data_IF_004642391910
#
_entry.id   IF_004642391910
#
_cell.length_a   1.000
_cell.length_b   1.000
_cell.length_c   1.000
_cell.angle_alpha   90.00
_cell.angle_beta   90.00
_cell.angle_gamma   90.00
#
_symmetry.space_group_name_H-M   'P 1'
#
loop_
_entity.id
_entity.type
_entity.pdbx_description
1 polymer ?
#
# COMPACT_ATOMS: atom_id res chain seq x y z
N UNK A 1 -16.50 -50.58 9.42
CA UNK A 1 -15.87 -50.55 8.80
C UNK A 1 -16.55 -49.09 7.86
N UNK A 2 -15.77 -47.95 7.94
CA UNK A 2 -15.81 -46.68 7.72
C UNK A 2 -15.55 -45.83 6.07
N UNK A 3 -16.72 -46.31 5.48
CA UNK A 3 -16.01 -45.93 3.84
C UNK A 3 -16.41 -44.48 3.55
N UNK A 4 -15.24 -43.96 3.50
CA UNK A 4 -14.60 -42.22 3.47
C UNK A 4 -15.44 -42.20 1.72
N UNK A 5 -16.30 -41.51 1.64
CA UNK A 5 -16.77 -41.43 -0.26
C UNK A 5 -15.75 -40.49 -0.62
N UNK A 6 -15.03 -41.08 -2.10
CA UNK A 6 -14.32 -40.37 -2.86
C UNK A 6 -15.43 -39.11 -3.43
N UNK A 7 -14.39 -37.49 -3.44
CA UNK A 7 -15.03 -36.35 -3.93
C UNK A 7 -13.73 -36.29 -5.07
N UNK A 8 -14.59 -36.55 -6.70
CA UNK A 8 -14.19 -36.36 -7.68
C UNK A 8 -13.93 -34.82 -7.94
N UNK A 9 -12.59 -34.97 -8.49
CA UNK A 9 -12.06 -33.24 -8.30
C UNK A 9 -12.83 -32.49 -9.97
N UNK A 10 -13.73 -31.52 -9.45
CA UNK A 10 -14.52 -30.50 -10.39
C UNK A 10 -13.72 -30.24 -11.30
N UNK A 11 -14.63 -30.07 -12.45
CA UNK A 11 -13.65 -29.41 -13.83
C UNK A 11 -13.43 -27.83 -13.73
N UNK A 12 -12.54 -27.62 -14.59
CA UNK A 12 -12.10 -26.22 -14.04
C UNK A 12 -13.14 -25.39 -14.44
N UNK A 13 -14.33 -25.29 -15.35
CA UNK A 13 -15.51 -24.70 -15.62
C UNK A 13 -16.15 -25.10 -14.13
N UNK A 14 -16.46 -25.98 -13.96
CA UNK A 14 -17.32 -26.31 -11.95
C UNK A 14 -16.79 -25.28 -11.40
N UNK A 15 -15.49 -25.61 -11.12
CA UNK A 15 -14.88 -24.37 -10.13
C UNK A 15 -15.32 -23.01 -10.34
N UNK A 16 -15.12 -22.65 -11.58
CA UNK A 16 -15.00 -21.33 -11.75
C UNK A 16 -16.45 -21.28 -11.66
N UNK A 17 -17.33 -22.12 -12.13
CA UNK A 17 -19.31 -21.78 -11.79
C UNK A 17 -19.13 -22.05 -10.42
N UNK A 18 -18.41 -22.40 -9.42
CA UNK A 18 -18.73 -22.52 -7.98
C UNK A 18 -18.42 -21.53 -6.83
N UNK A 19 -17.34 -20.68 -7.21
CA UNK A 19 -16.58 -19.13 -6.76
C UNK A 19 -17.48 -18.26 -7.39
N UNK A 20 -18.42 -18.76 -8.53
CA UNK A 20 -18.87 -17.99 -8.85
C UNK A 20 -20.69 -17.39 -8.35
N UNK A 21 -21.04 -18.26 -7.41
CA UNK A 21 -22.33 -18.28 -6.98
C UNK A 21 -21.95 -17.74 -5.34
N UNK A 22 -21.67 -16.54 -5.55
CA UNK A 22 -22.15 -14.93 -4.41
C UNK A 22 -23.96 -15.39 -4.49
N UNK A 23 -23.98 -15.38 -3.36
CA UNK A 23 -25.27 -15.64 -2.28
C UNK A 23 -26.71 -14.65 -2.54
N UNK A 24 -25.96 -13.46 -3.27
CA UNK A 24 -26.74 -12.44 -3.80
C UNK A 24 -27.49 -12.03 -5.35
N UNK A 25 -26.61 -12.97 -6.33
CA UNK A 25 -27.29 -12.86 -7.71
C UNK A 25 -26.86 -11.50 -7.96
N UNK A 26 -25.97 -10.14 -8.17
CA UNK A 26 -25.69 -9.75 -8.93
C UNK A 26 -24.29 -10.23 -9.48
N UNK A 27 -24.24 -9.95 -10.47
CA UNK A 27 -22.69 -10.37 -11.70
C UNK A 27 -22.96 -8.21 -12.40
N UNK A 28 -22.18 -7.64 -11.72
CA UNK A 28 -21.47 -6.53 -12.66
C UNK A 28 -21.14 -7.09 -13.88
N UNK A 29 -21.11 -6.38 -14.88
CA UNK A 29 -20.38 -6.45 -16.33
C UNK A 29 -19.12 -6.75 -16.21
N UNK A 30 -17.93 -7.54 -16.26
CA UNK A 30 -17.14 -7.39 -16.71
C UNK A 30 -16.26 -7.00 -17.75
N UNK A 31 -16.96 -5.87 -17.76
CA UNK A 31 -16.05 -4.74 -19.20
C UNK A 31 -14.56 -4.86 -19.23
N UNK A 32 -13.75 -4.81 -18.24
CA UNK A 32 -12.54 -4.34 -18.38
C UNK A 32 -12.07 -5.74 -18.64
N UNK A 33 -12.07 -6.86 -17.87
CA UNK A 33 -11.78 -8.40 -17.98
C UNK A 33 -11.97 -8.77 -19.32
N UNK A 34 -13.58 -8.29 -20.15
CA UNK A 34 -13.64 -8.67 -21.48
C UNK A 34 -12.62 -8.32 -22.92
N UNK A 35 -12.16 -6.93 -22.64
CA UNK A 35 -11.07 -6.27 -23.55
C UNK A 35 -9.74 -7.07 -23.31
N UNK A 36 -9.32 -7.51 -22.44
CA UNK A 36 -8.31 -8.27 -22.52
C UNK A 36 -7.97 -9.64 -23.03
N UNK A 37 -6.79 -9.53 -24.04
CA UNK A 37 -6.48 -10.31 -25.23
C UNK A 37 -5.65 -11.50 -23.74
N UNK A 38 -6.28 -12.50 -24.38
CA UNK A 38 -5.70 -14.22 -23.42
C UNK A 38 -4.10 -14.46 -24.72
N UNK A 39 -3.39 -14.64 -23.85
CA UNK A 39 -2.37 -15.72 -24.71
C UNK A 39 -0.56 -14.78 -24.40
N UNK A 40 0.00 -15.26 -25.60
CA UNK A 40 1.07 -14.55 -25.06
C UNK A 40 1.65 -14.36 -26.40
N UNK A 41 1.47 -13.11 -27.08
CA UNK A 41 2.11 -12.92 -28.61
C UNK A 41 2.55 -11.79 -28.84
N UNK A 42 3.52 -11.38 -29.86
CA UNK A 42 4.19 -9.95 -30.22
C UNK A 42 3.26 -8.95 -29.98
N UNK A 43 1.37 -9.59 -30.68
CA UNK A 43 0.60 -8.38 -30.66
C UNK A 43 -0.09 -7.64 -29.40
N UNK A 44 -0.20 -8.83 -27.96
CA UNK A 44 -0.22 -8.69 -26.47
C UNK A 44 0.77 -7.85 -26.10
N UNK A 45 2.30 -8.09 -26.52
CA UNK A 45 3.35 -7.30 -26.01
C UNK A 45 3.29 -5.72 -26.26
N UNK A 46 3.03 -5.76 -27.68
CA UNK A 46 3.17 -3.92 -28.22
C UNK A 46 1.59 -3.59 -27.47
N UNK A 47 0.08 -4.06 -27.32
CA UNK A 47 -0.77 -3.71 -26.99
C UNK A 47 0.08 -3.16 -25.61
N UNK A 48 -0.01 -4.35 -24.36
CA UNK A 48 0.66 -4.14 -23.23
C UNK A 48 1.66 -2.50 -23.26
N UNK A 49 2.61 -3.02 -23.90
CA UNK A 49 3.47 -2.14 -24.02
C UNK A 49 2.87 -0.37 -24.58
N UNK A 50 1.99 0.05 -25.39
CA UNK A 50 1.04 0.62 -26.10
C UNK A 50 0.72 1.55 -24.46
N UNK A 51 -0.76 0.38 -24.02
CA UNK A 51 -1.68 0.63 -22.66
C UNK A 51 -0.39 1.79 -21.63
N UNK A 52 0.85 0.97 -21.66
CA UNK A 52 1.74 1.41 -20.49
C UNK A 52 2.49 2.92 -20.75
N UNK A 53 2.48 3.35 -22.34
CA UNK A 53 3.16 4.09 -22.47
C UNK A 53 4.65 3.94 -22.10
N UNK A 54 5.18 3.44 -22.48
CA UNK A 54 6.41 2.78 -22.30
C UNK A 54 7.58 2.92 -23.61
N UNK A 55 8.42 3.45 -23.45
CA UNK A 55 9.43 3.65 -24.21
C UNK A 55 10.00 2.87 -25.17
N UNK A 56 10.70 3.29 -26.59
CA UNK A 56 10.47 2.06 -27.71
C UNK A 56 11.53 1.01 -27.40
N UNK A 57 12.62 1.25 -26.50
CA UNK A 57 13.55 0.59 -25.69
C UNK A 57 13.13 -0.69 -24.60
N UNK A 58 11.88 -0.19 -24.50
CA UNK A 58 11.52 -0.94 -23.40
C UNK A 58 10.57 -2.21 -23.89
N UNK A 59 9.68 -1.90 -24.92
CA UNK A 59 9.26 -2.58 -26.24
C UNK A 59 10.28 -3.60 -26.57
N UNK A 60 11.09 -3.51 -27.09
CA UNK A 60 12.48 -4.05 -27.70
C UNK A 60 12.85 -5.04 -26.80
N UNK A 61 12.93 -4.73 -25.69
CA UNK A 61 13.37 -5.79 -24.65
C UNK A 61 12.64 -6.74 -23.98
N UNK A 62 11.18 -6.46 -24.28
CA UNK A 62 9.87 -7.43 -24.22
C UNK A 62 9.76 -8.23 -25.32
N UNK A 63 9.97 -8.16 -26.62
CA UNK A 63 9.97 -8.52 -27.73
C UNK A 63 11.29 -9.61 -27.80
N UNK A 64 12.48 -8.93 -27.38
CA UNK A 64 13.76 -10.62 -27.13
C UNK A 64 12.92 -11.44 -25.99
N UNK A 65 12.60 -10.98 -25.01
CA UNK A 65 12.30 -12.16 -23.54
C UNK A 65 11.31 -12.81 -24.68
N UNK A 66 10.18 -12.64 -25.34
CA UNK A 66 9.23 -13.22 -25.93
C UNK A 66 9.70 -14.72 -26.82
N UNK A 67 10.78 -14.01 -27.61
CA UNK A 67 11.71 -14.58 -28.32
C UNK A 67 12.48 -15.76 -27.92
N UNK A 68 12.75 -15.14 -26.73
CA UNK A 68 13.99 -16.30 -25.86
C UNK A 68 12.97 -17.03 -24.88
N UNK A 69 11.94 -16.76 -24.65
CA UNK A 69 10.55 -17.66 -23.88
C UNK A 69 10.39 -18.57 -24.92
N UNK A 70 10.05 -18.40 -26.34
CA UNK A 70 9.83 -19.52 -27.64
C UNK A 70 11.07 -20.36 -27.52
N UNK A 71 12.14 -19.89 -27.54
CA UNK A 71 13.11 -21.03 -27.86
C UNK A 71 13.20 -21.56 -26.58
N UNK A 72 13.10 -21.10 -25.39
CA UNK A 72 13.90 -22.37 -24.21
C UNK A 72 12.77 -23.47 -23.85
N UNK A 73 13.13 -24.56 -23.74
CA UNK A 73 12.41 -25.56 -23.57
C UNK A 73 11.54 -25.28 -22.07
N UNK A 74 10.80 -26.06 -21.97
CA UNK A 74 10.23 -25.55 -20.20
C UNK A 74 11.08 -26.54 -19.17
N UNK A 75 11.49 -25.71 -18.24
CA UNK A 75 11.97 -26.40 -17.16
C UNK A 75 11.70 -27.60 -16.77
N UNK A 76 12.62 -28.83 -16.10
CA UNK A 76 12.22 -29.61 -15.58
C UNK A 76 12.64 -29.88 -14.46
N UNK A 77 13.01 -28.69 -13.85
CA UNK A 77 13.16 -28.64 -12.27
C UNK A 77 12.15 -27.90 -11.38
N UNK A 78 11.61 -28.14 -10.04
CA UNK A 78 10.35 -27.94 -9.54
C UNK A 78 9.04 -28.46 -9.68
N UNK A 79 8.36 -27.96 -9.36
CA UNK A 79 6.49 -28.05 -9.86
C UNK A 79 6.53 -28.58 -11.39
N UNK A 80 5.41 -29.42 -11.68
CA UNK A 80 5.03 -29.67 -12.69
C UNK A 80 4.37 -28.51 -13.57
N UNK A 81 5.01 -28.07 -14.44
CA UNK A 81 4.51 -27.14 -15.65
C UNK A 81 3.84 -27.72 -16.73
N UNK A 82 3.49 -28.88 -16.40
CA UNK A 82 2.51 -29.77 -17.85
C UNK A 82 1.16 -29.38 -18.02
N UNK A 83 0.48 -28.89 -17.50
CA UNK A 83 -0.91 -28.23 -17.19
C UNK A 83 -1.09 -27.08 -17.64
N UNK A 84 0.04 -25.84 -18.13
CA UNK A 84 -0.02 -24.43 -18.06
C UNK A 84 -0.12 -24.05 -19.41
N UNK A 85 -1.69 -23.75 -19.87
CA UNK A 85 -1.84 -23.32 -21.07
C UNK A 85 -1.35 -21.60 -21.23
N UNK A 86 -0.58 -21.76 -21.86
CA UNK A 86 -0.23 -20.16 -21.80
C UNK A 86 -0.97 -19.37 -22.25
N UNK A 87 -1.71 -20.09 -24.19
CA UNK A 87 -2.08 -19.11 -24.81
C UNK A 87 -3.98 -18.91 -24.09
N UNK A 88 -4.18 -19.21 -22.99
CA UNK A 88 -5.48 -18.72 -22.33
C UNK A 88 -5.80 -18.48 -21.15
N UNK A 89 -4.07 -17.38 -20.27
CA UNK A 89 -4.00 -16.35 -19.64
C UNK A 89 -3.91 -15.24 -20.27
N UNK A 90 -4.08 -13.86 -19.06
CA UNK A 90 -4.81 -12.85 -19.15
C UNK A 90 -3.59 -12.39 -18.77
N UNK A 91 -2.48 -12.03 -19.49
CA UNK A 91 -1.42 -11.12 -18.67
C UNK A 91 -1.18 -9.94 -18.37
N UNK A 92 -2.27 -9.12 -18.98
CA UNK A 92 -2.07 -7.60 -18.66
C UNK A 92 -4.08 -7.71 -18.47
N UNK A 93 -4.39 -7.06 -17.45
CA UNK A 93 -5.69 -6.70 -17.08
C UNK A 93 -5.19 -5.00 -16.42
N UNK A 94 -5.78 -3.92 -17.51
CA UNK A 94 -5.83 -2.54 -17.07
C UNK A 94 -7.30 -2.58 -16.25
N UNK A 95 -7.50 -1.89 -14.95
CA UNK A 95 -8.81 -1.50 -14.72
C UNK A 95 -8.83 -0.22 -15.33
N UNK A 96 -9.76 -0.12 -16.69
CA UNK A 96 -10.26 0.51 -17.55
C UNK A 96 -10.19 2.63 -16.53
N UNK A 97 -10.33 2.37 -15.46
CA UNK A 97 -10.57 3.33 -14.04
C UNK A 97 -9.70 3.70 -13.79
N UNK A 98 -9.24 4.99 -14.07
CA UNK A 98 -8.34 6.24 -13.55
C UNK A 98 -8.85 5.77 -11.67
N UNK A 99 -7.41 5.78 -11.21
CA UNK A 99 -7.58 5.65 -9.73
C UNK A 99 -8.35 6.98 -9.56
N UNK A 100 -10.10 6.96 -9.01
CA UNK A 100 -10.68 8.08 -8.74
C UNK A 100 -9.82 8.70 -7.08
N UNK A 101 -9.59 10.02 -7.70
CA UNK A 101 -8.83 10.75 -6.47
C UNK A 101 -10.01 11.10 -5.60
N UNK A 102 -11.18 11.02 -5.93
CA UNK A 102 -12.74 11.61 -5.06
C UNK A 102 -13.58 10.91 -5.46
N UNK A 103 -14.59 10.94 -4.40
CA UNK A 103 -16.09 9.97 -4.77
C UNK A 103 -16.73 10.21 -6.11
N UNK A 104 -16.86 11.20 -6.83
CA UNK A 104 -17.49 12.14 -7.54
C UNK A 104 -16.92 11.95 -8.62
N UNK A 105 -15.51 11.40 -8.84
CA UNK A 105 -14.59 10.70 -9.87
C UNK A 105 -14.82 9.52 -10.34
N UNK A 106 -15.44 8.86 -9.51
CA UNK A 106 -15.68 6.96 -9.25
C UNK A 106 -16.61 6.76 -11.17
N UNK A 107 -16.88 6.11 -11.60
CA UNK A 107 -17.24 5.30 -12.24
C UNK A 107 -18.94 5.29 -11.85
N UNK A 108 -19.97 5.63 -12.85
CA UNK A 108 -21.60 5.47 -12.07
C UNK A 108 -22.14 3.90 -11.82
N UNK A 109 -21.59 2.98 -12.41
CA UNK A 109 -21.41 1.50 -12.30
C UNK A 109 -21.28 1.27 -10.79
N UNK A 110 -19.76 1.38 -10.63
CA UNK A 110 -19.16 1.48 -9.21
C UNK A 110 -20.16 2.15 -8.00
N UNK A 111 -20.31 3.33 -8.21
CA UNK A 111 -21.17 4.25 -6.90
C UNK A 111 -22.49 3.92 -7.01
N UNK A 112 -23.27 3.37 -8.06
CA UNK A 112 -24.51 2.34 -7.58
C UNK A 112 -24.60 0.95 -6.94
N UNK A 113 -23.35 0.47 -7.49
CA UNK A 113 -23.13 -1.00 -6.82
C UNK A 113 -22.72 -0.70 -5.19
N UNK A 114 -21.99 0.62 -5.08
CA UNK A 114 -21.50 1.38 -3.20
C UNK A 114 -22.54 1.49 -2.51
N UNK A 115 -23.51 2.11 -3.45
CA UNK A 115 -24.66 2.88 -2.81
C UNK A 115 -26.19 1.90 -2.10
N UNK A 116 -25.79 0.98 -3.53
CA UNK A 116 -26.72 -0.26 -2.92
C UNK A 116 -26.18 -1.23 -1.61
N UNK A 117 -25.21 -1.38 -1.99
CA UNK A 117 -24.41 -2.30 -0.99
C UNK A 117 -24.55 -1.33 0.83
N UNK A 118 -24.38 0.04 0.46
CA UNK A 118 -25.29 0.08 1.79
C UNK A 118 -24.32 0.32 3.05
N UNK A 119 -22.41 0.40 2.17
CA UNK A 119 -21.77 0.95 2.89
C UNK A 119 -21.26 2.48 3.46
N UNK A 120 -21.13 2.56 4.96
CA UNK A 120 -20.75 3.82 5.35
C UNK A 120 -20.40 4.84 5.04
N UNK A 121 -20.55 6.02 4.67
CA UNK A 121 -19.59 7.40 4.08
C UNK A 121 -18.56 7.58 4.29
N UNK A 122 -17.94 7.10 5.53
CA UNK A 122 -16.74 6.77 5.96
C UNK A 122 -15.31 5.91 5.37
N UNK A 123 -16.27 4.49 5.41
CA UNK A 123 -15.86 3.97 4.20
C UNK A 123 -15.49 3.90 2.91
N UNK A 124 -16.46 4.32 2.14
CA UNK A 124 -16.68 4.98 1.05
C UNK A 124 -14.83 6.00 0.24
N UNK A 125 -14.75 7.14 1.75
CA UNK A 125 -13.88 7.63 1.31
C UNK A 125 -12.25 7.13 1.45
N UNK A 126 -12.56 6.04 2.02
CA UNK A 126 -11.01 5.08 2.87
C UNK A 126 -10.91 4.30 1.56
N UNK A 127 -11.81 3.61 0.72
CA UNK A 127 -11.34 2.97 -0.72
C UNK A 127 -11.10 3.85 -1.79
N UNK A 128 -11.59 4.67 -1.68
CA UNK A 128 -11.31 5.70 -2.84
C UNK A 128 -9.97 6.34 -2.85
N UNK A 129 -9.42 6.93 -1.77
CA UNK A 129 -7.96 7.46 -1.11
C UNK A 129 -7.30 6.60 -1.31
N UNK A 130 -7.07 5.41 -1.79
CA UNK A 130 -5.89 4.61 -2.09
C UNK A 130 -5.00 3.98 -0.19
N UNK A 131 -6.23 4.33 0.35
CA UNK A 131 -5.86 4.11 1.93
C UNK A 131 -6.21 2.35 1.99
N UNK A 132 -6.73 1.53 1.40
CA UNK A 132 -7.25 0.42 1.22
C UNK A 132 -5.96 -0.68 1.90
N UNK A 133 -4.92 -0.18 2.38
CA UNK A 133 -3.48 -1.50 2.82
C UNK A 133 -2.84 -0.61 3.75
N UNK A 134 -3.21 0.71 5.04
CA UNK A 134 -2.08 0.71 5.96
C UNK A 134 -2.80 0.46 7.39
N UNK A 135 -1.89 -0.54 7.34
CA UNK A 135 -2.68 -1.24 8.82
C UNK A 135 -1.37 -0.53 9.80
N UNK A 136 -0.79 -0.08 9.83
CA UNK A 136 0.04 0.91 10.93
C UNK A 136 -0.58 2.36 11.40
N UNK A 137 -1.01 2.05 12.36
CA UNK A 137 -1.80 3.30 13.09
C UNK A 137 -1.06 3.81 14.18
N UNK A 138 -1.29 5.02 14.61
CA UNK A 138 -1.19 5.87 15.74
C UNK A 138 -2.59 5.74 16.38
N UNK A 139 -2.22 6.28 17.72
CA UNK A 139 -3.32 6.59 18.94
C UNK A 139 -3.98 7.77 17.86
N UNK A 140 -5.32 8.16 17.88
CA UNK A 140 -6.49 9.63 17.33
C UNK A 140 -5.62 10.89 18.21
N UNK A 141 -5.41 10.57 19.42
CA UNK A 141 -4.64 11.84 20.38
C UNK A 141 -3.26 12.47 19.35
N UNK A 142 -2.27 11.29 19.08
CA UNK A 142 -0.82 11.64 18.58
C UNK A 142 -1.09 12.80 17.73
N UNK A 143 0.04 14.14 18.44
CA UNK A 143 0.13 14.81 18.15
C UNK A 143 1.11 14.59 16.74
N UNK A 144 0.41 15.67 16.01
CA UNK A 144 1.59 15.55 14.77
C UNK A 144 1.57 16.98 14.72
N UNK A 145 2.54 17.45 13.81
CA UNK A 145 3.44 18.49 13.10
C UNK A 145 3.21 18.98 12.58
N UNK A 146 2.43 19.78 11.73
CA UNK A 146 1.62 20.54 10.76
C UNK A 146 2.32 21.82 10.21
N UNK A 147 2.63 22.41 9.03
CA UNK A 147 3.38 23.27 8.54
C UNK A 147 2.32 24.73 8.27
N UNK A 148 1.19 24.13 8.34
CA UNK A 148 -0.46 25.16 8.38
C UNK A 148 -0.87 25.35 10.19
N UNK A 149 -1.10 24.69 10.21
CA UNK A 149 -1.49 24.65 11.94
C UNK A 149 -0.97 23.95 13.12
N UNK A 150 0.34 24.11 12.69
CA UNK A 150 0.75 23.94 14.34
C UNK A 150 0.58 22.11 14.81
N UNK A 151 0.74 22.04 15.86
CA UNK A 151 0.87 20.75 16.28
C UNK A 151 -1.05 20.77 16.41
N UNK A 152 -1.46 19.35 15.87
CA UNK A 152 -2.72 18.85 15.86
C UNK A 152 -3.00 17.73 16.08
N UNK A 153 -3.94 16.63 16.67
CA UNK A 153 -3.74 15.57 16.59
C UNK A 153 -3.84 14.81 15.76
N UNK A 154 -3.81 13.89 15.13
CA UNK A 154 -3.98 12.99 14.05
C UNK A 154 -4.91 12.55 13.56
N UNK A 155 -6.22 12.32 14.12
CA UNK A 155 -7.74 12.43 13.73
C UNK A 155 -7.90 13.53 13.37
N UNK A 156 -7.42 14.24 13.10
CA UNK A 156 -8.41 16.37 12.84
C UNK A 156 -7.34 16.37 11.29
N UNK A 157 -6.12 15.58 11.43
CA UNK A 157 -5.59 16.22 10.05
C UNK A 157 -6.59 15.24 8.94
N UNK A 158 -6.59 16.21 7.49
CA UNK A 158 -7.64 16.11 6.45
C UNK A 158 -6.20 16.31 5.49
N UNK A 159 -7.25 16.05 4.03
CA UNK A 159 -6.45 16.51 2.84
C UNK A 159 -5.98 17.34 2.62
N UNK A 160 -4.59 17.67 1.74
CA UNK A 160 -4.08 19.30 1.93
C UNK A 160 -3.79 20.02 3.45
N UNK A 161 -3.84 19.17 4.01
CA UNK A 161 -2.79 19.90 5.69
C UNK A 161 -1.07 19.25 5.11
N UNK A 162 -0.48 19.90 5.84
CA UNK A 162 1.24 20.28 4.99
C UNK A 162 1.82 19.55 6.50
N UNK A 163 2.44 18.02 6.58
CA UNK A 163 3.22 17.73 7.14
C UNK A 163 4.66 17.41 7.56
N UNK A 164 4.80 17.68 8.23
CA UNK A 164 6.69 17.95 8.37
C UNK A 164 7.29 16.30 8.58
N UNK A 165 7.91 15.74 7.29
CA UNK A 165 8.53 14.62 7.33
C UNK A 165 9.53 14.36 7.40
N UNK A 166 10.32 13.18 7.96
CA UNK A 166 11.61 12.88 7.91
C UNK A 166 12.53 12.47 6.49
N UNK A 167 12.97 13.54 5.54
CA UNK A 167 13.76 12.68 4.26
C UNK A 167 15.44 12.20 4.29
N UNK A 168 15.35 10.45 4.41
CA UNK A 168 16.52 9.96 4.73
C UNK A 168 17.44 10.07 4.19
N UNK A 169 17.40 10.84 2.67
CA UNK A 169 18.54 11.34 1.50
C UNK A 169 19.34 12.30 1.85
N UNK A 170 18.20 13.32 2.02
CA UNK A 170 18.38 14.83 2.61
C UNK A 170 19.06 15.01 3.89
N UNK A 171 18.68 13.63 5.29
CA UNK A 171 18.97 13.52 6.29
C UNK A 171 18.03 15.53 7.17
N UNK A 172 16.77 15.92 6.38
CA UNK A 172 16.19 16.76 7.18
C UNK A 172 14.68 16.31 6.97
N UNK A 173 14.35 17.37 7.98
CA UNK A 173 12.55 17.52 7.45
C UNK A 173 11.94 17.79 6.34
N UNK A 174 11.02 17.87 6.02
CA UNK A 174 10.58 18.47 4.52
C UNK A 174 9.22 18.26 4.97
N UNK A 175 8.45 19.67 4.46
CA UNK A 175 7.16 19.71 3.98
C UNK A 175 6.50 18.81 2.77
N UNK A 176 5.72 17.67 3.37
CA UNK A 176 4.87 16.71 2.86
C UNK A 176 3.43 17.10 2.93
N UNK A 177 2.56 17.44 1.70
CA UNK A 177 1.41 17.48 1.76
C UNK A 177 0.41 15.75 2.28
N UNK A 178 -0.43 15.52 2.80
CA UNK A 178 -1.47 14.80 3.33
C UNK A 178 -1.79 14.53 2.25
N UNK A 179 -1.86 13.47 1.43
CA UNK A 179 -2.86 12.66 0.38
C UNK A 179 -4.17 12.22 0.91
N UNK A 180 -4.11 11.54 2.15
CA UNK A 180 -5.41 11.19 2.88
C UNK A 180 -5.32 10.92 4.14
N UNK A 181 -6.24 10.92 4.42
CA UNK A 181 -6.71 10.36 6.25
C UNK A 181 -7.43 8.85 6.36
N UNK A 182 -7.09 8.42 7.10
CA UNK A 182 -8.21 7.14 7.64
C UNK A 182 -7.89 7.02 9.12
N UNK A 183 -9.00 6.86 9.74
CA UNK A 183 -9.53 6.16 10.60
C UNK A 183 -9.90 4.30 10.52
N UNK A 184 -8.69 3.75 11.33
CA UNK A 184 -9.21 2.18 11.83
C UNK A 184 -9.78 2.26 12.87
N UNK A 185 -10.95 0.88 13.26
CA UNK A 185 -11.35 0.43 14.44
C UNK A 185 -10.40 0.66 15.05
N UNK A 186 -11.18 0.40 16.56
CA UNK A 186 -10.36 0.21 17.96
C UNK A 186 -9.29 -1.48 17.90
N UNK A 187 -7.97 -0.95 17.55
CA UNK A 187 -6.82 -2.28 17.45
C UNK A 187 -5.93 -1.69 19.14
N UNK A 188 -5.43 -2.67 19.68
CA UNK A 188 -4.15 -2.86 20.64
C UNK A 188 -3.18 -1.81 20.15
N UNK A 189 -3.15 -1.03 21.20
CA UNK A 189 -1.47 0.05 20.68
C UNK A 189 -0.70 -0.11 22.13
N UNK A 190 0.38 -0.07 21.85
CA UNK A 190 1.67 0.02 22.82
C UNK A 190 1.94 1.33 22.97
N UNK A 191 2.07 1.73 24.54
CA UNK A 191 2.87 3.20 24.99
C UNK A 191 4.54 3.11 24.52
N UNK A 192 4.85 3.66 23.71
CA UNK A 192 6.28 3.71 23.79
C UNK A 192 6.87 5.09 24.03
N UNK A 193 7.56 5.25 25.19
CA UNK A 193 8.43 6.14 26.18
C UNK A 193 9.43 6.25 25.83
N UNK A 194 9.85 7.27 25.57
CA UNK A 194 11.79 8.19 26.09
C UNK A 194 11.34 8.92 27.09
N UNK A 195 12.79 9.40 27.20
CA UNK A 195 13.10 10.31 28.40
C UNK A 195 11.93 11.82 28.47
N UNK A 196 11.67 12.27 27.79
CA UNK A 196 11.12 13.22 27.22
C UNK A 196 9.45 12.96 26.33
N UNK A 197 9.09 12.61 25.26
CA UNK A 197 8.57 11.88 24.79
C UNK A 197 7.43 10.88 24.62
N UNK A 198 6.36 10.93 24.17
CA UNK A 198 5.90 9.18 24.13
C UNK A 198 5.13 9.45 23.31
N UNK A 199 4.17 8.28 22.73
CA UNK A 199 3.53 8.15 21.68
C UNK A 199 2.91 6.81 22.02
N UNK A 200 1.93 6.41 21.19
CA UNK A 200 1.27 5.04 21.18
C UNK A 200 0.77 4.73 20.05
N UNK A 201 0.72 3.77 19.75
CA UNK A 201 0.87 3.10 17.93
C UNK A 201 0.85 1.38 18.27
N UNK A 202 0.52 1.16 16.87
CA UNK A 202 0.07 -0.14 16.41
C UNK A 202 1.49 -0.89 16.42
N UNK A 203 1.22 -2.67 17.08
CA UNK A 203 2.55 -3.15 16.86
C UNK A 203 3.76 -3.33 15.74
N UNK A 204 2.78 -3.29 14.25
CA UNK A 204 3.18 -3.33 13.63
C UNK A 204 3.92 -1.77 12.88
N UNK A 205 3.75 -0.62 13.52
CA UNK A 205 4.02 0.84 13.29
C UNK A 205 5.73 0.95 12.97
N UNK A 206 6.30 1.10 12.10
CA UNK A 206 7.98 1.41 12.01
C UNK A 206 8.29 2.83 12.84
N UNK A 207 9.34 2.47 13.28
CA UNK A 207 10.05 3.34 14.21
C UNK A 207 11.68 3.23 13.79
N UNK A 208 11.74 4.83 13.75
CA UNK A 208 13.03 5.01 13.90
C UNK A 208 14.14 4.67 14.67
N UNK A 209 14.91 3.59 14.62
CA UNK A 209 15.62 3.32 15.90
C UNK A 209 17.31 3.25 15.62
N UNK A 210 17.77 3.75 16.92
CA UNK A 210 19.62 3.62 16.75
C UNK A 210 19.69 2.67 17.46
N UNK A 211 20.59 1.29 17.06
CA UNK A 211 20.80 0.51 17.73
C UNK A 211 21.97 0.31 17.62
N UNK A 212 22.54 -0.13 18.65
CA UNK A 212 24.14 -0.86 19.06
C UNK A 212 23.90 -2.05 18.58
N UNK A 213 25.07 -2.17 17.19
CA UNK A 213 25.36 -3.18 16.92
C UNK A 213 26.94 -3.97 16.71
N UNK A 214 27.22 -3.40 17.80
CA UNK A 214 28.67 -4.06 18.42
C UNK A 214 28.87 -5.65 18.83
N UNK A 215 29.75 -6.17 17.75
CA UNK A 215 30.43 -7.65 18.10
C UNK A 215 30.54 -7.45 19.51
N UNK A 216 29.86 -8.86 20.13
CA UNK A 216 30.20 -9.44 21.91
C UNK A 216 31.41 -9.28 21.65
N UNK A 217 32.21 -8.01 23.07
CA UNK A 217 33.70 -8.20 23.39
C UNK A 217 34.14 -6.93 22.55
N UNK A 218 33.69 -6.08 21.68
CA UNK A 218 33.88 -4.87 21.59
C UNK A 218 33.74 -3.87 22.54
N UNK A 219 34.83 -3.02 23.16
CA UNK A 219 33.81 -1.38 23.74
C UNK A 219 33.40 -0.37 23.20
N UNK A 220 33.47 0.13 21.85
CA UNK A 220 33.64 0.86 21.16
C UNK A 220 32.00 0.84 20.61
N UNK A 221 31.01 1.24 21.07
CA UNK A 221 29.93 1.19 20.61
C UNK A 221 29.54 1.52 19.10
N UNK A 222 28.88 0.66 18.04
CA UNK A 222 28.66 0.84 16.87
C UNK A 222 27.16 1.09 16.50
N UNK A 223 26.65 2.18 16.44
CA UNK A 223 25.11 2.57 16.18
C UNK A 223 24.68 2.71 14.77
N UNK A 224 23.64 2.12 14.60
CA UNK A 224 23.36 1.98 13.14
C UNK A 224 22.20 2.22 13.30
N UNK A 225 21.05 2.74 12.26
CA UNK A 225 20.10 3.79 12.06
C UNK A 225 19.16 2.32 11.38
N UNK A 226 18.29 2.11 11.83
CA UNK A 226 17.04 0.82 11.40
C UNK A 226 15.71 1.43 11.58
N UNK A 227 14.47 1.05 10.85
CA UNK A 227 13.33 0.90 10.89
C UNK A 227 13.30 -0.42 11.68
N UNK A 228 12.25 -0.33 12.51
CA UNK A 228 12.02 -1.34 13.92
C UNK A 228 10.68 -1.41 13.63
N UNK A 229 9.94 -1.81 14.04
CA UNK A 229 8.27 -2.25 14.34
C UNK A 229 8.34 -1.86 16.04
N UNK A 230 6.93 -1.28 16.11
CA UNK A 230 6.82 -0.68 17.71
C UNK A 230 6.78 -2.16 18.38
N UNK A 231 6.54 -3.78 18.22
CA UNK A 231 6.76 -4.89 18.77
C UNK A 231 8.29 -5.13 19.23
N UNK A 232 9.28 -4.72 18.18
CA UNK A 232 10.48 -5.10 18.04
C UNK A 232 11.06 -3.87 19.05
N UNK A 233 10.86 -3.29 19.41
CA UNK A 233 11.65 -2.22 20.11
C UNK A 233 11.80 -2.69 21.82
N UNK A 234 13.17 -2.57 22.45
CA UNK A 234 13.28 -3.36 23.57
C UNK A 234 13.88 -1.58 24.46
N UNK A 235 13.37 -1.88 25.78
CA UNK A 235 13.66 -1.25 26.44
C UNK A 235 15.63 -0.93 26.33
N UNK A 236 16.28 0.43 26.01
CA UNK A 236 17.71 0.30 25.85
C UNK A 236 17.91 1.32 24.43
N UNK A 237 16.80 1.01 23.44
CA UNK A 237 16.63 1.22 21.98
C UNK A 237 16.81 3.06 22.45
N UNK A 238 18.00 3.03 21.26
CA UNK A 238 17.27 4.69 21.15
C UNK A 238 16.37 5.06 19.96
N UNK A 239 14.92 5.33 20.33
CA UNK A 239 14.51 6.15 19.33
C UNK A 239 14.78 7.53 18.86
N UNK A 240 14.92 7.44 17.25
CA UNK A 240 14.96 9.11 16.81
C UNK A 240 14.01 9.92 17.32
N UNK A 241 14.56 10.59 17.79
CA UNK A 241 13.18 12.00 17.88
C UNK A 241 13.75 13.37 17.70
N UNK A 242 13.26 14.67 17.01
CA UNK A 242 13.39 15.73 16.56
C UNK A 242 14.07 16.32 17.51
N UNK A 243 15.75 17.23 17.27
CA UNK A 243 15.77 17.96 18.13
C UNK A 243 14.98 19.17 18.35
N UNK A 244 15.05 20.04 16.65
CA UNK A 244 14.88 21.07 16.30
C UNK A 244 13.45 20.83 15.48
N UNK A 245 12.33 21.57 15.31
CA UNK A 245 11.12 21.10 14.39
C UNK A 245 11.69 22.75 13.78
N UNK A 246 11.06 22.20 11.89
CA UNK A 246 11.67 23.38 11.62
C UNK A 246 10.97 24.67 12.03
N UNK A 247 10.97 25.75 11.92
CA UNK A 247 10.39 26.94 12.56
C UNK A 247 9.16 27.69 11.06
N UNK A 248 8.16 27.71 11.23
CA UNK A 248 7.07 27.81 9.85
C UNK A 248 6.06 28.87 10.58
N UNK A 249 5.97 29.71 10.00
CA UNK A 249 4.94 31.04 9.85
C UNK A 249 4.90 32.05 9.41
N UNK A 250 4.56 33.28 9.28
CA UNK A 250 4.91 34.97 9.31
C UNK A 250 4.93 35.14 10.31
N UNK A 251 6.20 36.36 10.66
CA UNK A 251 6.14 37.04 11.78
C UNK A 251 5.68 37.47 12.01
N UNK A 252 4.87 37.82 12.86
CA UNK A 252 3.97 38.97 13.70
C UNK A 252 4.71 40.01 13.77
N UNK A 253 4.60 41.54 13.62
CA UNK A 253 4.92 42.33 14.43
C UNK A 253 4.71 42.49 15.61
N UNK A 254 5.35 42.73 16.75
CA UNK A 254 5.20 43.09 17.86
C UNK A 254 4.65 44.51 17.94
N UNK A 255 3.44 44.67 18.90
CA UNK A 255 3.39 45.97 19.17
C UNK A 255 4.80 46.71 19.63
N UNK A 256 5.04 47.86 18.61
CA UNK A 256 5.91 49.01 19.60
C UNK A 256 5.26 49.13 20.96
N UNK A 257 6.05 48.95 21.88
CA UNK A 257 5.62 49.27 22.99
C UNK A 257 6.14 51.08 23.38
N UNK A 258 5.63 52.04 23.37
CA UNK A 258 5.44 53.43 23.67
C UNK A 258 5.80 53.54 24.60
#
# INVERSE_FOLDING_TARGET
MTTTPEVQPLSQEEAIASLGRYGYGWADSDVAGASAQRGLSEAVVRDISAKKNEPEWMLDIRLRALRTFDKKPMPDWGATLEGIDFDNIKYFVRSTEKQAASWEDLPEDIRNTYDRLGIPEAEKQRLVSGVAAQYECLAGDTLVWTANRGQIPIKEIVHGDQVFAYDEDAERFVVAPVKAAAQTDTRQTYAVRTTRRGLRATDNHPMLVLRDERKPGRQRARYSRRWVTVGEIRPGDFIAVPRQIPEFGVAAQLPTIT
#
